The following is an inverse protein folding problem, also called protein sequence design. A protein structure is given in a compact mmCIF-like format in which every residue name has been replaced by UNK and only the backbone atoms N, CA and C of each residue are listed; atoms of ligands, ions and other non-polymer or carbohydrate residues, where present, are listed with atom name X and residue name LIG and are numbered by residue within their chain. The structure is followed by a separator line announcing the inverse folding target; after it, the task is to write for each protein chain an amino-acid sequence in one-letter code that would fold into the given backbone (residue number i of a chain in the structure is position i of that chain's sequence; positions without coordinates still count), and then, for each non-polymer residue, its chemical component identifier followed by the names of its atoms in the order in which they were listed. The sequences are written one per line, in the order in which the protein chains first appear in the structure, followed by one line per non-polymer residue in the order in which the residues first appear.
data_IF_966139656510
#
_entry.id   IF_966139656510
#
_cell.length_a   1.000
_cell.length_b   1.000
_cell.length_c   1.000
_cell.angle_alpha   90.00
_cell.angle_beta   90.00
_cell.angle_gamma   90.00
#
_symmetry.space_group_name_H-M   'P 1'
#
loop_
_entity.id
_entity.type
_entity.pdbx_description
1 polymer ?
#
# COMPACT_ATOMS: atom_id res chain seq x y z
N UNK A 1 6.27 -32.85 42.64
CA UNK A 1 5.16 -31.76 42.16
C UNK A 1 4.99 -31.62 40.67
N UNK A 2 3.76 -31.90 40.22
CA UNK A 2 4.24 -31.81 39.10
C UNK A 2 4.13 -30.53 38.28
N UNK A 3 4.86 -29.61 37.05
CA UNK A 3 4.61 -29.48 35.88
C UNK A 3 3.39 -28.52 35.84
N UNK A 4 3.13 -27.38 35.75
CA UNK A 4 2.31 -26.97 34.57
C UNK A 4 2.66 -24.94 34.74
N UNK A 5 3.70 -24.58 33.50
CA UNK A 5 3.40 -23.25 33.42
C UNK A 5 2.47 -23.08 32.58
N UNK A 6 1.60 -22.45 32.87
CA UNK A 6 0.11 -22.36 31.85
C UNK A 6 0.91 -20.59 31.17
N UNK A 7 1.26 -20.75 30.03
CA UNK A 7 0.91 -19.47 29.26
C UNK A 7 -0.12 -19.34 28.99
N UNK A 8 -1.24 -18.56 29.16
CA UNK A 8 -2.54 -18.98 28.56
C UNK A 8 -2.58 -17.96 27.00
N UNK A 9 -2.97 -18.94 26.19
CA UNK A 9 -2.77 -18.88 24.86
C UNK A 9 -3.48 -17.66 24.16
N UNK A 10 -4.79 -17.27 25.50
CA UNK A 10 -5.47 -15.99 25.30
C UNK A 10 -4.97 -14.59 25.30
N UNK A 11 -3.70 -14.84 25.91
CA UNK A 11 -3.26 -13.28 26.16
C UNK A 11 -2.43 -12.50 25.35
N UNK A 12 -2.32 -13.75 24.02
CA UNK A 12 -0.90 -13.42 22.92
C UNK A 12 -2.52 -12.40 22.14
N UNK A 13 -3.33 -13.44 21.48
CA UNK A 13 -3.92 -12.25 20.61
C UNK A 13 -4.60 -11.09 21.00
N UNK A 14 -4.30 -10.59 22.42
CA UNK A 14 -5.02 -9.52 22.69
C UNK A 14 -3.92 -8.47 22.36
N UNK A 15 -2.56 -8.72 22.35
CA UNK A 15 -1.54 -7.61 22.55
C UNK A 15 -0.81 -7.56 20.47
N UNK A 16 -1.04 -8.76 19.85
CA UNK A 16 -0.51 -9.10 18.11
C UNK A 16 -1.68 -8.50 17.46
N UNK A 17 -2.92 -8.54 18.05
CA UNK A 17 -3.73 -7.51 16.67
C UNK A 17 -3.80 -6.09 16.98
N UNK A 18 -3.70 -5.73 18.12
CA UNK A 18 -3.34 -3.92 18.03
C UNK A 18 -1.63 -3.85 17.13
N UNK A 19 -0.66 -4.74 17.35
CA UNK A 19 0.45 -4.76 17.12
C UNK A 19 0.82 -4.75 15.37
N UNK A 20 0.23 -5.59 14.87
CA UNK A 20 -0.38 -6.01 13.66
C UNK A 20 -1.03 -4.28 12.76
N UNK A 21 -1.99 -4.37 13.75
CA UNK A 21 -3.16 -3.11 12.89
C UNK A 21 -2.31 -1.76 13.04
N UNK A 22 -1.30 -1.44 13.95
CA UNK A 22 -0.54 0.01 13.76
C UNK A 22 0.68 -0.33 12.55
N UNK A 23 1.32 -1.76 12.58
CA UNK A 23 2.40 -1.90 11.29
C UNK A 23 1.53 -1.74 9.95
N UNK A 24 -0.13 -2.09 9.97
CA UNK A 24 -0.16 -1.77 8.71
C UNK A 24 -0.59 -0.63 8.46
N UNK A 25 -1.16 -0.10 9.42
CA UNK A 25 -1.34 1.68 9.15
C UNK A 25 -0.02 2.54 8.61
N UNK A 26 0.95 2.37 9.24
CA UNK A 26 2.21 2.62 8.98
C UNK A 26 2.29 2.33 7.42
N UNK A 27 2.39 0.89 7.32
CA UNK A 27 2.77 0.62 5.73
C UNK A 27 2.04 1.56 4.86
N UNK A 28 0.66 1.90 5.26
CA UNK A 28 -0.31 2.52 4.43
C UNK A 28 0.43 3.86 4.13
N UNK A 29 0.35 4.30 5.52
CA UNK A 29 1.80 5.67 5.41
C UNK A 29 2.54 5.79 4.26
N UNK A 30 3.31 5.25 4.68
CA UNK A 30 4.52 5.00 4.09
C UNK A 30 4.29 4.71 2.67
N UNK A 31 3.35 3.64 1.92
CA UNK A 31 3.33 3.65 1.01
C UNK A 31 2.03 4.83 -0.01
N UNK A 32 1.59 5.36 0.60
CA UNK A 32 0.86 6.83 0.78
C UNK A 32 1.94 7.75 0.27
N UNK A 33 2.53 8.07 1.27
CA UNK A 33 3.88 9.11 1.04
C UNK A 33 4.30 8.79 -0.30
N UNK A 34 5.20 7.63 -0.21
CA UNK A 34 5.56 7.59 -2.06
C UNK A 34 4.84 7.82 -3.25
N UNK A 35 3.36 7.31 -3.28
CA UNK A 35 2.69 7.00 -3.76
C UNK A 35 2.43 8.83 -4.40
N UNK A 36 2.50 9.65 -3.42
CA UNK A 36 2.41 11.23 -3.24
C UNK A 36 3.15 12.10 -3.94
N UNK A 37 4.35 11.33 -4.21
CA UNK A 37 5.88 12.19 -4.57
C UNK A 37 5.52 11.96 -6.20
N UNK A 38 4.71 11.41 -6.57
CA UNK A 38 4.41 11.36 -8.28
C UNK A 38 3.99 12.93 -8.65
N UNK A 39 4.24 13.46 -9.83
CA UNK A 39 3.82 14.21 -10.57
C UNK A 39 2.53 14.39 -11.00
N UNK A 40 2.03 13.02 -11.97
CA UNK A 40 0.87 12.88 -12.11
C UNK A 40 -0.38 12.56 -11.42
N UNK A 41 -1.51 13.96 -11.20
CA UNK A 41 -2.60 13.18 -10.23
C UNK A 41 -3.27 11.99 -10.51
N UNK A 42 -3.47 12.14 -11.72
CA UNK A 42 -4.14 10.60 -12.39
C UNK A 42 -3.22 9.28 -11.85
N UNK A 43 -1.94 9.45 -11.49
CA UNK A 43 -1.23 8.09 -11.35
C UNK A 43 -1.39 7.87 -10.21
N UNK A 44 -1.13 9.30 -9.29
CA UNK A 44 -1.60 9.36 -7.75
C UNK A 44 -2.74 8.44 -7.50
N UNK A 45 -3.96 8.80 -8.03
CA UNK A 45 -5.16 8.32 -8.26
C UNK A 45 -5.51 6.69 -8.26
N UNK A 46 -4.73 6.26 -9.17
CA UNK A 46 -5.14 5.42 -9.68
C UNK A 46 -4.18 4.15 -8.61
N UNK A 47 -2.81 4.39 -8.04
CA UNK A 47 -2.23 3.81 -7.64
C UNK A 47 -2.90 3.96 -6.00
N UNK A 48 -2.95 4.96 -5.40
CA UNK A 48 -3.96 4.68 -4.10
C UNK A 48 -5.20 4.12 -4.10
N UNK A 49 -6.00 4.42 -5.04
CA UNK A 49 -7.25 3.68 -5.05
C UNK A 49 -7.27 1.97 -5.08
N UNK A 50 -6.16 1.32 -6.06
CA UNK A 50 -5.80 0.13 -6.06
C UNK A 50 -5.20 -0.46 -4.85
N UNK A 51 -4.32 0.22 -4.43
CA UNK A 51 -3.60 -0.40 -3.08
C UNK A 51 -3.57 -0.17 -2.00
N UNK A 52 -4.72 1.05 -1.77
CA UNK A 52 -4.70 1.63 -0.32
C UNK A 52 -6.38 1.30 -0.14
N UNK A 53 -7.31 1.72 -1.24
CA UNK A 53 -8.90 2.03 -1.01
C UNK A 53 -9.00 0.89 -1.82
N UNK A 54 -8.35 -0.45 -2.26
CA UNK A 54 -8.77 -1.87 -2.31
C UNK A 54 -10.34 -1.58 -3.29
N UNK A 55 -9.58 -1.11 -4.37
CA UNK A 55 -10.48 -0.90 -5.71
C UNK A 55 -10.58 -1.43 -6.45
N UNK A 56 -11.32 -1.90 -7.16
CA UNK A 56 -11.60 -2.72 -8.66
C UNK A 56 -10.90 -1.79 -9.92
N UNK A 57 -10.26 -2.27 -11.01
CA UNK A 57 -10.13 -1.30 -12.54
C UNK A 57 -11.51 -0.52 -12.91
N UNK A 58 -12.75 -1.10 -12.35
CA UNK A 58 -14.05 -0.72 -12.96
C UNK A 58 -13.94 0.62 -12.31
N UNK A 59 -14.17 0.34 -10.67
CA UNK A 59 -13.97 1.40 -10.18
C UNK A 59 -13.22 2.58 -10.13
N UNK A 60 -12.36 2.42 -10.23
CA UNK A 60 -11.06 3.47 -10.49
C UNK A 60 -11.52 4.23 -11.99
N UNK A 61 -11.65 3.38 -12.93
CA UNK A 61 -11.94 3.74 -14.67
C UNK A 61 -13.04 4.85 -14.30
N UNK A 62 -14.15 4.44 -13.17
CA UNK A 62 -15.15 5.47 -13.16
C UNK A 62 -14.81 6.70 -12.71
N UNK A 63 -13.71 7.14 -11.64
CA UNK A 63 -13.74 7.62 -10.85
C UNK A 63 -12.55 8.68 -11.74
N UNK A 64 -11.54 8.24 -12.65
CA UNK A 64 -10.90 8.77 -13.53
C UNK A 64 -11.14 9.32 -14.64
N UNK A 65 -12.89 8.98 -15.19
CA UNK A 65 -13.45 9.05 -16.11
C UNK A 65 -12.73 8.50 -17.76
N UNK A 66 -12.04 7.45 -17.02
CA UNK A 66 -11.42 6.44 -18.37
C UNK A 66 -12.39 5.35 -18.53
N UNK A 67 -11.56 4.32 -19.88
CA UNK A 67 -12.22 3.25 -19.87
C UNK A 67 -11.01 2.12 -18.66
N UNK A 68 -11.73 0.59 -18.54
CA UNK A 68 -11.17 0.18 -17.31
C UNK A 68 -9.61 -0.41 -18.80
N UNK A 69 -9.59 -0.91 -19.61
CA UNK A 69 -8.71 -0.85 -20.41
C UNK A 69 -7.32 0.16 -20.21
N UNK A 70 -7.67 1.40 -20.35
CA UNK A 70 -6.90 2.64 -20.85
C UNK A 70 -6.76 2.85 -18.65
N UNK A 71 -7.39 2.89 -17.75
CA UNK A 71 -7.03 2.21 -16.66
C UNK A 71 -5.82 1.72 -16.25
N UNK A 72 -6.05 0.46 -16.76
CA UNK A 72 -4.81 -0.87 -16.68
C UNK A 72 -3.57 -0.36 -16.97
N UNK A 73 -3.33 0.34 -18.45
CA UNK A 73 -2.64 0.93 -19.24
C UNK A 73 -1.81 1.97 -18.42
N UNK A 74 -2.48 2.70 -17.64
CA UNK A 74 -1.68 3.95 -17.08
C UNK A 74 -1.49 3.54 -15.83
N UNK A 75 -1.89 2.47 -14.74
CA UNK A 75 -1.53 2.01 -13.90
C UNK A 75 -0.18 1.68 -14.13
N UNK A 76 -0.13 0.48 -14.86
CA UNK A 76 1.03 -0.10 -15.61
C UNK A 76 2.38 1.14 -15.68
N UNK A 77 2.35 2.39 -16.60
CA UNK A 77 2.86 3.74 -16.47
C UNK A 77 3.12 4.13 -15.08
N UNK A 78 2.38 4.07 -14.41
CA UNK A 78 2.28 4.92 -12.88
C UNK A 78 3.47 3.95 -12.16
N UNK A 79 3.25 2.60 -12.31
CA UNK A 79 4.20 1.74 -11.35
C UNK A 79 5.62 2.08 -11.64
N UNK A 80 5.76 2.16 -13.17
CA UNK A 80 7.20 1.97 -13.74
C UNK A 80 8.06 3.64 -13.36
N UNK A 81 7.09 4.49 -13.60
CA UNK A 81 7.51 5.82 -12.58
C UNK A 81 7.58 5.92 -11.65
N UNK A 82 6.95 5.27 -10.98
CA UNK A 82 7.40 4.82 -9.04
C UNK A 82 8.51 4.53 -8.61
N UNK A 83 8.59 3.17 -9.68
CA UNK A 83 10.12 2.60 -9.48
C UNK A 83 11.13 3.26 -9.80
N UNK A 84 11.03 3.91 -11.15
CA UNK A 84 12.32 4.41 -11.16
C UNK A 84 12.34 5.66 -10.53
N UNK A 85 11.35 6.39 -9.89
CA UNK A 85 11.71 7.23 -8.84
C UNK A 85 12.42 6.72 -8.02
N UNK A 86 12.04 5.73 -6.76
CA UNK A 86 12.41 5.20 -5.95
C UNK A 86 13.95 4.63 -6.46
N UNK A 87 14.39 3.62 -7.00
CA UNK A 87 15.67 3.75 -7.55
C UNK A 87 16.59 5.02 -7.73
N UNK A 88 15.99 5.91 -8.33
CA UNK A 88 16.95 6.82 -8.51
C UNK A 88 17.01 7.89 -7.21
N UNK A 89 16.02 7.90 -6.01
CA UNK A 89 16.75 7.95 -5.16
C UNK A 89 17.31 7.01 -4.04
N UNK A 90 17.58 5.77 -4.53
CA UNK A 90 18.73 5.02 -3.49
C UNK A 90 20.22 5.38 -4.33
N UNK A 91 19.98 5.46 -5.10
CA UNK A 91 21.20 5.76 -5.87
C UNK A 91 21.99 7.14 -5.68
N UNK A 92 21.23 7.66 -4.92
CA UNK A 92 21.95 9.21 -4.71
C UNK A 92 22.52 9.30 -3.51
N UNK A 93 22.26 8.47 -2.44
CA UNK A 93 23.10 8.11 -1.06
C UNK A 93 24.16 7.19 -0.88
N UNK A 94 24.64 6.78 -2.36
CA UNK A 94 26.04 6.31 -2.46
C UNK A 94 26.93 7.24 -2.88
#
# INVERSE_FOLDING_TARGET
MNTEFIVPEKYEFKTVIPIEVDRLVDLKVKVRKKINQLQDNRFKCILINYYINNKTFEQIAEIIHYSKAQTMRMHGYALDILEKMILNATNDIE
#
